data_IF_233125321190
#
_entry.id   IF_233125321190
#
_cell.length_a   1.000
_cell.length_b   1.000
_cell.length_c   1.000
_cell.angle_alpha   90.00
_cell.angle_beta   90.00
_cell.angle_gamma   90.00
#
_symmetry.space_group_name_H-M   'P 1'
#
loop_
_entity.id
_entity.type
_entity.pdbx_description
1 polymer ?
#
# COMPACT_ATOMS: atom_id res chain seq x y z
N UNK A 1 -0.24 -5.75 0.27
CA UNK A 1 -1.81 -6.78 0.00
C UNK A 1 -2.60 -5.19 0.28
N UNK A 2 -3.59 -5.87 0.46
CA UNK A 2 -5.12 -4.94 0.77
C UNK A 2 -5.42 -5.71 1.82
N UNK A 3 -5.94 -4.93 2.99
CA UNK A 3 -6.74 -5.17 4.26
C UNK A 3 -7.99 -3.96 4.71
N UNK A 4 -8.29 -4.39 5.65
CA UNK A 4 -9.82 -3.88 6.01
C UNK A 4 -10.21 -4.54 7.03
N UNK A 5 -11.63 -4.21 7.32
CA UNK A 5 -12.20 -4.99 8.47
C UNK A 5 -12.98 -5.97 7.79
N UNK A 6 -13.57 -6.77 8.74
CA UNK A 6 -14.60 -7.68 8.22
C UNK A 6 -16.39 -6.88 8.42
N UNK A 7 -16.26 -6.47 9.15
CA UNK A 7 -17.66 -5.59 9.74
C UNK A 7 -16.69 -4.17 10.09
N UNK A 8 -17.74 -3.02 9.04
CA UNK A 8 -18.02 -1.47 9.34
C UNK A 8 -16.81 -1.08 10.01
N UNK A 9 -15.48 -1.67 9.54
CA UNK A 9 -14.17 -0.76 10.45
C UNK A 9 -13.98 -0.57 11.58
N UNK A 10 -14.45 -1.83 12.03
CA UNK A 10 -14.45 -2.49 13.70
C UNK A 10 -13.21 -3.15 14.01
N UNK A 11 -12.11 -2.31 14.50
CA UNK A 11 -10.59 -2.54 14.32
C UNK A 11 -10.33 -4.10 14.98
N UNK A 12 -11.21 -4.56 15.87
CA UNK A 12 -11.10 -6.09 15.74
C UNK A 12 -11.14 -6.91 15.03
N UNK A 13 -11.76 -6.79 14.03
CA UNK A 13 -12.20 -7.78 12.82
C UNK A 13 -10.69 -7.50 11.60
N UNK A 14 -10.12 -6.75 11.98
CA UNK A 14 -8.84 -6.47 10.64
C UNK A 14 -8.75 -7.71 9.79
N UNK A 15 -8.55 -7.86 9.15
CA UNK A 15 -8.37 -8.99 8.07
C UNK A 15 -7.82 -8.39 6.79
N UNK A 16 -7.33 -9.53 5.79
CA UNK A 16 -6.77 -9.05 4.57
C UNK A 16 -7.71 -9.35 3.74
N UNK A 17 -7.54 -8.19 2.64
CA UNK A 17 -8.77 -8.85 1.61
C UNK A 17 -8.30 -8.69 0.19
N UNK A 18 -6.81 -8.76 -0.08
CA UNK A 18 -6.10 -9.21 -0.86
C UNK A 18 -5.39 -9.30 -0.85
N UNK A 19 -4.46 -10.37 -1.67
CA UNK A 19 -3.03 -10.64 -1.24
C UNK A 19 -2.34 -11.06 -3.13
N UNK A 20 -1.49 -10.25 -3.64
CA UNK A 20 -0.92 -10.90 -4.81
C UNK A 20 0.80 -10.59 -4.62
N UNK A 21 1.43 -12.13 -5.13
CA UNK A 21 2.44 -11.78 -5.06
C UNK A 21 3.17 -12.25 -6.75
N UNK A 22 3.68 -11.48 -7.16
CA UNK A 22 4.99 -11.77 -8.37
C UNK A 22 5.87 -12.68 -8.07
N UNK A 23 5.97 -13.83 -8.50
CA UNK A 23 6.98 -14.94 -8.36
C UNK A 23 7.73 -14.53 -9.47
N UNK A 24 9.00 -13.63 -9.24
CA UNK A 24 10.13 -13.82 -10.39
C UNK A 24 11.27 -14.77 -10.36
N UNK A 25 11.39 -15.95 -11.60
CA UNK A 25 12.22 -16.45 -11.48
C UNK A 25 13.60 -15.96 -12.02
N UNK A 26 14.67 -15.22 -11.58
CA UNK A 26 15.85 -14.86 -12.47
C UNK A 26 16.34 -16.05 -13.47
N UNK A 27 16.35 -16.82 -12.86
CA UNK A 27 17.22 -17.50 -14.42
C UNK A 27 16.93 -17.81 -15.91
N UNK A 28 14.90 -17.79 -15.31
CA UNK A 28 14.00 -17.76 -16.79
C UNK A 28 13.49 -16.53 -17.41
N UNK A 29 13.66 -15.58 -16.51
CA UNK A 29 12.96 -14.36 -16.49
C UNK A 29 11.69 -14.68 -16.58
N UNK A 30 10.93 -15.35 -15.69
CA UNK A 30 9.58 -15.74 -15.80
C UNK A 30 8.92 -15.03 -14.79
N UNK A 31 7.88 -14.46 -14.79
CA UNK A 31 6.92 -13.83 -13.52
C UNK A 31 5.77 -14.68 -14.02
N UNK A 32 5.71 -15.42 -12.49
CA UNK A 32 3.94 -15.88 -12.54
C UNK A 32 3.28 -14.95 -11.26
N UNK A 33 1.93 -14.60 -11.34
CA UNK A 33 1.16 -13.91 -10.29
C UNK A 33 0.11 -14.72 -9.66
N UNK A 34 0.54 -14.61 -8.46
CA UNK A 34 -0.48 -15.73 -7.39
C UNK A 34 -1.54 -14.64 -7.10
N UNK A 35 -2.78 -14.66 -6.80
CA UNK A 35 -3.55 -13.84 -6.34
C UNK A 35 -4.75 -14.60 -5.24
N UNK A 36 -4.60 -13.98 -4.16
CA UNK A 36 -5.85 -14.27 -2.90
C UNK A 36 -6.83 -13.29 -2.97
N UNK A 37 -7.90 -13.48 -2.78
CA UNK A 37 -9.33 -12.35 -2.58
C UNK A 37 -9.86 -13.26 -1.36
N UNK A 38 -9.86 -12.77 -0.67
CA UNK A 38 -11.21 -12.93 0.65
C UNK A 38 -12.47 -13.25 0.50
N UNK A 39 -13.03 -14.28 0.34
CA UNK A 39 -14.26 -14.39 -0.14
C UNK A 39 -15.74 -13.36 0.91
N UNK A 40 -14.90 -13.24 2.22
CA UNK A 40 -15.80 -12.45 3.31
C UNK A 40 -15.50 -10.76 2.38
N UNK A 41 -16.64 -10.00 2.85
CA UNK A 41 -16.75 -8.35 2.73
C UNK A 41 -15.83 -7.92 3.67
N UNK A 42 -14.60 -7.16 2.82
CA UNK A 42 -13.50 -6.29 4.01
C UNK A 42 -13.82 -4.91 3.90
N UNK A 43 -14.11 -3.87 4.63
CA UNK A 43 -14.57 -2.54 4.62
C UNK A 43 -13.15 -1.71 5.06
N UNK A 44 -13.39 -0.47 4.65
CA UNK A 44 -12.15 0.12 4.82
C UNK A 44 -12.91 1.41 5.60
N UNK A 45 -12.12 2.43 6.22
CA UNK A 45 -12.96 3.81 6.58
C UNK A 45 -12.10 4.55 5.67
N UNK A 46 -12.82 5.85 4.74
CA UNK A 46 -12.14 6.59 4.06
C UNK A 46 -12.82 7.65 4.68
N UNK A 47 -11.81 8.65 4.84
CA UNK A 47 -12.27 10.21 5.12
C UNK A 47 -11.82 10.93 4.01
N UNK A 48 -13.11 11.86 3.64
CA UNK A 48 -13.21 12.74 2.66
C UNK A 48 -12.90 14.07 3.57
N UNK A 49 -12.60 15.01 2.79
CA UNK A 49 -12.66 16.15 3.30
C UNK A 49 -13.86 17.44 2.37
N UNK A 50 -14.76 17.44 2.99
CA UNK A 50 -15.68 18.84 3.11
C UNK A 50 -15.22 20.43 2.37
N UNK A 51 -15.40 20.18 1.28
CA UNK A 51 -14.87 22.02 0.86
C UNK A 51 -16.13 22.69 0.29
N UNK A 52 -16.11 23.97 0.83
CA UNK A 52 -16.84 25.29 0.70
C UNK A 52 -16.94 24.92 -1.27
N UNK A 53 -17.63 26.31 -1.90
CA UNK A 53 -17.89 26.63 -3.14
C UNK A 53 -16.34 27.55 -3.14
N UNK A 54 -15.77 27.89 -2.17
CA UNK A 54 -14.61 28.83 -1.71
C UNK A 54 -13.05 27.83 -2.17
N UNK A 55 -13.19 26.86 -1.56
CA UNK A 55 -12.46 25.82 -1.99
C UNK A 55 -11.40 25.23 -0.25
N UNK A 56 -12.50 25.77 0.34
CA UNK A 56 -11.82 25.71 1.80
C UNK A 56 -12.30 24.95 2.64
N UNK A 57 -11.62 24.25 3.09
CA UNK A 57 -12.13 22.67 3.60
C UNK A 57 -13.15 22.94 5.25
N UNK A 58 -14.76 22.65 5.06
CA UNK A 58 -15.56 23.30 6.71
C UNK A 58 -15.60 21.95 6.87
N UNK A 59 -14.99 20.28 7.17
CA UNK A 59 -15.55 19.47 7.84
C UNK A 59 -14.37 18.38 7.17
N UNK A 60 -14.86 17.04 7.61
CA UNK A 60 -14.35 15.97 7.64
C UNK A 60 -15.06 15.05 7.57
N UNK A 61 -15.72 14.22 6.54
CA UNK A 61 -16.96 12.89 6.46
C UNK A 61 -15.96 11.90 6.19
N UNK A 62 -16.24 10.38 7.44
CA UNK A 62 -15.94 9.07 7.37
C UNK A 62 -16.60 8.39 6.87
N UNK A 63 -16.78 7.73 5.73
CA UNK A 63 -16.97 6.81 5.06
C UNK A 63 -16.86 4.96 5.16
N UNK A 64 -17.55 3.93 5.26
CA UNK A 64 -17.31 2.74 5.09
C UNK A 64 -16.94 2.66 3.47
N UNK A 65 -16.32 2.07 2.61
CA UNK A 65 -15.87 1.05 1.71
C UNK A 65 -15.73 -0.05 1.77
N UNK A 66 -16.50 -0.60 1.20
CA UNK A 66 -16.53 -2.25 0.67
C UNK A 66 -15.35 -2.68 -0.78
N UNK A 67 -14.16 -3.56 0.09
CA UNK A 67 -13.04 -3.41 -0.58
C UNK A 67 -13.35 -4.28 -2.47
N UNK A 68 -14.25 -4.90 -2.15
CA UNK A 68 -14.67 -5.64 -3.01
C UNK A 68 -15.84 -5.20 -4.34
N UNK A 69 -16.86 -4.44 -3.86
CA UNK A 69 -17.69 -3.85 -4.39
C UNK A 69 -17.78 -2.78 -4.67
N UNK A 70 -16.73 -1.57 -4.15
CA UNK A 70 -16.55 -0.26 -4.38
C UNK A 70 -17.38 0.52 -3.67
N UNK A 71 -18.49 0.07 -2.78
CA UNK A 71 -20.00 0.44 -2.13
C UNK A 71 -19.61 1.34 -0.98
N UNK A 72 -20.07 2.60 -1.10
CA UNK A 72 -19.95 3.09 0.26
C UNK A 72 -20.81 3.70 1.04
N UNK A 73 -20.75 3.52 2.06
CA UNK A 73 -21.65 3.73 3.12
C UNK A 73 -21.69 4.67 4.36
N UNK A 74 -22.38 5.79 4.86
CA UNK A 74 -21.75 6.21 6.32
C UNK A 74 -20.95 6.22 7.30
N UNK A 75 -20.10 6.31 7.73
CA UNK A 75 -19.71 5.51 8.99
C UNK A 75 -20.35 6.17 10.42
N UNK A 76 -20.90 4.92 10.90
CA UNK A 76 -21.66 5.28 12.28
C UNK A 76 -20.50 5.04 13.36
N UNK A 77 -20.46 5.86 14.22
CA UNK A 77 -19.32 5.75 15.25
C UNK A 77 -20.08 4.61 16.76
N UNK A 78 -21.49 5.30 16.47
CA UNK A 78 -22.53 4.13 17.66
C UNK A 78 -22.40 2.96 16.95
N UNK A 79 -22.08 2.32 16.04
CA UNK A 79 -22.38 0.89 15.90
C UNK A 79 -21.94 -0.37 16.70
N UNK A 80 -23.15 -0.70 17.37
CA UNK A 80 -22.87 -1.96 18.46
C UNK A 80 -23.44 -3.77 17.96
N UNK A 81 -22.74 -3.76 18.26
CA UNK A 81 -22.44 -5.59 17.32
C UNK A 81 -23.94 -6.16 18.22
N UNK A 82 -24.56 -6.94 18.10
CA UNK A 82 -25.26 -7.76 18.57
C UNK A 82 -24.52 -8.75 18.64
N UNK A 83 -24.29 -9.86 19.99
CA UNK A 83 -23.62 -11.20 20.24
C UNK A 83 -23.82 -12.11 18.72
N UNK A 84 -24.65 -11.93 18.43
CA UNK A 84 -24.58 -12.86 16.28
C UNK A 84 -23.76 -12.04 16.02
N UNK A 85 -24.19 -10.97 15.93
CA UNK A 85 -23.19 -10.88 14.61
C UNK A 85 -21.69 -10.61 14.87
N UNK A 86 -20.88 -10.47 16.22
CA UNK A 86 -20.10 -10.66 16.89
C UNK A 86 -19.39 -12.12 16.18
N UNK A 87 -19.97 -13.01 17.33
CA UNK A 87 -19.94 -14.46 16.62
C UNK A 87 -19.45 -14.83 15.03
N UNK A 88 -21.05 -14.61 14.59
CA UNK A 88 -20.49 -13.97 12.43
C UNK A 88 -19.02 -13.71 12.40
N UNK A 89 -18.87 -12.64 12.41
CA UNK A 89 -17.64 -11.66 12.49
C UNK A 89 -16.40 -12.74 12.67
N UNK A 90 -16.42 -12.95 14.16
CA UNK A 90 -15.67 -13.77 14.56
C UNK A 90 -15.08 -15.22 13.87
N UNK A 91 -15.93 -15.80 13.11
CA UNK A 91 -15.95 -16.97 12.67
C UNK A 91 -15.63 -16.99 10.73
N UNK A 92 -15.59 -15.52 10.54
CA UNK A 92 -15.67 -14.83 9.20
C UNK A 92 -13.89 -14.91 9.37
N UNK A 93 -13.19 -14.46 10.08
CA UNK A 93 -11.95 -13.31 10.64
C UNK A 93 -11.43 -15.06 11.00
N UNK A 94 -11.42 -16.14 11.50
CA UNK A 94 -10.89 -17.14 11.59
C UNK A 94 -10.69 -18.11 9.97
N UNK A 95 -11.74 -18.17 9.41
CA UNK A 95 -11.77 -18.57 8.06
C UNK A 95 -10.64 -18.03 7.25
N UNK A 96 -11.12 -16.62 7.46
CA UNK A 96 -9.99 -15.89 6.65
C UNK A 96 -8.46 -16.00 7.11
N UNK A 97 -8.56 -15.89 7.92
CA UNK A 97 -6.58 -16.54 8.44
C UNK A 97 -6.16 -17.73 8.17
N UNK A 98 -7.26 -18.76 8.07
CA UNK A 98 -6.83 -20.12 7.33
C UNK A 98 -6.73 -20.40 5.92
N UNK A 99 -7.36 -19.69 5.34
CA UNK A 99 -7.40 -19.12 3.81
C UNK A 99 -6.11 -18.46 3.24
N UNK A 100 -6.21 -17.60 4.19
CA UNK A 100 -4.42 -16.35 3.86
C UNK A 100 -3.59 -17.73 4.20
N UNK A 101 -3.33 -18.26 5.14
CA UNK A 101 -2.08 -19.27 5.68
C UNK A 101 -2.25 -20.40 4.69
N UNK A 102 -3.28 -20.99 4.25
CA UNK A 102 -3.31 -22.09 2.92
C UNK A 102 -2.72 -21.78 1.41
N UNK A 103 -3.22 -20.66 1.24
CA UNK A 103 -2.88 -19.68 0.06
C UNK A 103 -1.40 -19.39 0.10
N UNK A 104 -0.93 -18.85 1.12
CA UNK A 104 0.73 -18.56 1.39
C UNK A 104 1.44 -19.78 1.28
N UNK A 105 1.56 -20.90 2.52
CA UNK A 105 1.63 -21.97 2.36
C UNK A 105 2.43 -22.50 0.57
N UNK A 106 1.07 -22.76 0.45
CA UNK A 106 0.87 -23.30 -1.17
C UNK A 106 1.78 -22.83 -2.05
N UNK A 107 2.12 -21.41 -2.03
CA UNK A 107 2.69 -20.75 -3.11
C UNK A 107 4.31 -20.54 -2.68
N UNK A 108 4.37 -20.87 -1.40
CA UNK A 108 5.79 -20.72 -1.49
C UNK A 108 6.03 -21.87 -1.20
N UNK A 109 5.47 -23.32 -1.06
CA UNK A 109 6.06 -24.43 -1.70
C UNK A 109 6.14 -24.71 -2.99
N UNK A 110 5.08 -24.50 -3.81
CA UNK A 110 4.81 -24.17 -5.26
C UNK A 110 6.38 -24.15 -6.09
N UNK A 111 6.58 -22.89 -5.62
CA UNK A 111 7.80 -22.04 -6.09
C UNK A 111 9.01 -21.76 -5.50
N UNK A 112 9.10 -22.91 -4.14
CA UNK A 112 10.44 -22.88 -3.20
C UNK A 112 10.68 -21.58 -3.32
N UNK A 113 9.74 -20.92 -2.59
CA UNK A 113 10.35 -18.94 -2.50
C UNK A 113 11.11 -18.95 -0.99
N UNK A 114 12.29 -18.50 -1.14
CA UNK A 114 13.74 -17.86 -0.25
C UNK A 114 13.56 -16.59 0.05
N UNK A 115 12.96 -15.93 -1.01
CA UNK A 115 12.67 -14.18 -0.82
C UNK A 115 11.71 -13.55 -0.69
N UNK A 116 11.05 -13.14 -0.16
CA UNK A 116 9.98 -11.94 0.03
C UNK A 116 10.28 -10.86 -0.03
N UNK A 117 9.97 -9.69 -1.07
CA UNK A 117 10.37 -8.56 -1.12
C UNK A 117 9.07 -7.87 -0.92
N UNK A 118 9.21 -6.64 -0.09
CA UNK A 118 8.17 -6.00 0.31
C UNK A 118 8.36 -4.56 0.44
N UNK A 119 7.53 -3.56 0.12
CA UNK A 119 7.53 -2.36 0.59
C UNK A 119 6.83 -1.48 1.89
N UNK A 120 7.65 -1.15 2.75
CA UNK A 120 6.54 -0.97 4.02
C UNK A 120 6.15 -1.85 4.72
N UNK A 121 6.77 -3.22 4.37
CA UNK A 121 5.79 -4.29 4.65
C UNK A 121 6.02 -4.72 5.94
N UNK A 122 5.95 -4.27 7.15
CA UNK A 122 6.01 -4.70 8.52
C UNK A 122 4.42 -4.99 8.81
N UNK A 123 3.77 -4.42 8.11
CA UNK A 123 1.87 -4.81 8.69
C UNK A 123 1.58 -5.95 7.78
N UNK A 124 2.19 -6.17 6.73
CA UNK A 124 1.81 -7.00 6.00
C UNK A 124 2.40 -8.64 6.49
N UNK A 125 3.61 -8.41 6.64
CA UNK A 125 4.31 -9.47 7.40
C UNK A 125 3.21 -9.96 8.61
N UNK A 126 3.16 -8.72 9.60
CA UNK A 126 2.35 -9.39 10.89
C UNK A 126 1.17 -9.87 10.96
N UNK A 127 0.43 -9.41 9.67
CA UNK A 127 -1.07 -9.92 9.09
C UNK A 127 -0.79 -10.78 8.60
N UNK A 128 -0.08 -11.83 8.12
CA UNK A 128 0.34 -12.96 7.94
C UNK A 128 0.89 -14.01 8.87
N UNK A 129 1.60 -13.39 10.01
CA UNK A 129 2.25 -14.32 11.26
C UNK A 129 0.90 -14.35 12.05
N UNK A 130 -0.12 -13.57 12.25
CA UNK A 130 -0.95 -13.35 12.66
C UNK A 130 -1.88 -14.90 12.38
N UNK A 131 -2.06 -14.77 10.67
CA UNK A 131 -2.81 -16.03 9.67
C UNK A 131 -2.22 -17.46 10.02
N UNK A 132 -1.21 -17.31 11.01
CA UNK A 132 -0.26 -18.82 11.17
C UNK A 132 0.79 -19.05 10.24
N UNK A 133 1.27 -17.93 9.25
CA UNK A 133 2.37 -17.99 8.52
C UNK A 133 3.81 -17.75 9.22
N UNK A 134 4.70 -18.88 9.34
CA UNK A 134 6.00 -18.45 9.83
C UNK A 134 6.95 -18.11 8.65
N UNK A 135 7.83 -17.30 8.50
CA UNK A 135 8.86 -16.92 7.38
C UNK A 135 10.56 -17.21 7.68
N UNK A 136 10.36 -18.39 8.89
CA UNK A 136 11.50 -18.54 10.00
C UNK A 136 12.65 -18.84 8.06
N UNK A 137 12.13 -19.32 7.60
CA UNK A 137 13.63 -20.06 6.45
C UNK A 137 13.14 -18.61 4.88
N UNK A 138 12.66 -17.60 5.50
CA UNK A 138 12.34 -16.73 4.13
C UNK A 138 13.08 -15.62 4.47
N UNK A 139 14.20 -15.22 3.77
CA UNK A 139 14.33 -13.87 3.56
C UNK A 139 13.72 -12.90 3.18
N UNK A 140 13.48 -11.93 4.42
CA UNK A 140 12.70 -10.57 4.01
C UNK A 140 13.42 -9.77 3.74
N UNK A 141 12.95 -8.99 2.40
CA UNK A 141 13.72 -7.63 2.15
C UNK A 141 12.79 -6.43 1.91
N UNK A 142 12.86 -6.20 2.64
CA UNK A 142 12.19 -4.23 2.57
C UNK A 142 12.89 -3.01 1.84
N UNK A 143 12.64 -2.89 0.54
CA UNK A 143 12.90 -1.89 -0.20
C UNK A 143 12.43 -0.79 0.19
N UNK A 144 12.05 0.01 0.86
CA UNK A 144 11.68 1.11 1.53
C UNK A 144 12.60 1.37 2.46
N UNK A 145 12.89 0.43 3.64
CA UNK A 145 13.71 0.41 4.35
C UNK A 145 15.40 0.68 3.94
N UNK A 146 15.51 -0.18 3.12
CA UNK A 146 17.37 -0.17 2.35
C UNK A 146 17.34 0.95 1.61
N UNK A 147 15.99 1.69 1.26
CA UNK A 147 16.05 2.80 0.67
C UNK A 147 16.69 3.84 1.26
N UNK A 148 15.76 3.93 2.45
CA UNK A 148 15.70 4.89 2.95
C UNK A 148 16.70 5.02 4.34
N UNK A 149 17.68 4.16 4.36
CA UNK A 149 19.17 3.94 4.95
C UNK A 149 19.59 4.64 4.20
N UNK A 150 19.71 4.54 2.41
CA UNK A 150 21.22 5.46 1.91
C UNK A 150 20.97 6.80 1.63
N UNK A 151 19.17 7.04 1.62
CA UNK A 151 18.70 8.58 1.52
C UNK A 151 18.33 9.05 2.44
N UNK A 152 18.31 8.52 3.88
CA UNK A 152 17.40 9.57 4.48
C UNK A 152 16.32 9.97 4.25
N UNK A 153 15.43 8.90 2.98
CA UNK A 153 14.00 9.60 3.11
C UNK A 153 13.13 8.65 2.34
N UNK A 154 12.00 9.02 2.99
CA UNK A 154 10.80 7.39 2.98
C UNK A 154 10.22 7.90 1.32
N UNK A 155 10.35 7.20 0.43
CA UNK A 155 9.59 7.59 -0.66
C UNK A 155 8.20 6.59 -0.65
N UNK A 156 7.60 7.05 -1.98
CA UNK A 156 5.94 5.97 -1.90
C UNK A 156 6.70 5.11 -3.31
N UNK A 157 5.94 4.17 -3.25
CA UNK A 157 5.93 3.27 -4.10
C UNK A 157 5.61 4.07 -5.69
N UNK A 158 4.40 4.59 -5.58
CA UNK A 158 4.41 5.56 -6.31
C UNK A 158 5.20 6.48 -6.98
N UNK A 159 5.92 7.17 -6.28
CA UNK A 159 6.76 8.14 -6.74
C UNK A 159 8.09 7.35 -7.72
N UNK A 160 9.00 6.13 -6.86
CA UNK A 160 9.38 5.29 -7.18
C UNK A 160 9.06 4.85 -8.18
N UNK A 161 7.65 4.22 -8.87
CA UNK A 161 7.77 3.54 -10.43
C UNK A 161 7.51 4.46 -11.17
N UNK A 162 7.37 6.05 -10.70
CA UNK A 162 7.86 6.97 -11.73
C UNK A 162 9.12 7.38 -12.21
N UNK A 163 10.19 7.20 -11.33
CA UNK A 163 11.29 7.15 -11.76
C UNK A 163 12.13 6.28 -12.20
N UNK A 164 11.21 5.19 -12.15
CA UNK A 164 11.82 3.72 -13.01
C UNK A 164 10.71 3.97 -14.25
N UNK A 165 10.10 4.66 -14.93
CA UNK A 165 9.36 4.77 -15.96
C UNK A 165 8.30 3.53 -16.03
N UNK A 166 7.84 3.00 -15.02
CA UNK A 166 7.14 2.17 -14.81
C UNK A 166 5.52 1.91 -15.60
N UNK A 167 5.89 1.10 -16.68
CA UNK A 167 3.92 1.05 -17.58
C UNK A 167 4.59 -0.88 -17.66
N UNK A 168 2.76 -0.70 -18.06
CA UNK A 168 2.00 -2.15 -17.94
C UNK A 168 1.56 -2.01 -19.67
N UNK A 169 2.22 -2.41 -20.73
CA UNK A 169 1.93 -2.22 -22.31
C UNK A 169 1.92 -3.81 -22.52
N UNK A 170 0.31 -3.86 -22.84
CA UNK A 170 -0.33 -5.42 -23.10
C UNK A 170 0.39 -6.39 -22.30
N UNK A 171 1.47 -7.07 -22.76
CA UNK A 171 1.78 -8.20 -21.80
C UNK A 171 3.16 -7.99 -21.28
N UNK A 172 3.49 -6.64 -21.49
CA UNK A 172 4.90 -6.66 -20.84
C UNK A 172 4.73 -5.62 -19.75
N UNK A 173 5.46 -5.78 -18.54
CA UNK A 173 6.01 -4.80 -17.90
C UNK A 173 7.42 -4.31 -18.16
N UNK A 174 7.59 -2.84 -18.23
CA UNK A 174 8.46 -2.16 -18.77
C UNK A 174 9.34 -1.15 -17.81
N UNK A 175 9.94 -0.49 -17.52
CA UNK A 175 10.55 0.13 -17.16
C UNK A 175 12.00 0.56 -17.68
N UNK A 176 12.85 2.04 -17.15
CA UNK A 176 13.93 2.38 -17.62
C UNK A 176 14.59 1.28 -18.43
N UNK A 177 15.03 0.63 -17.94
CA UNK A 177 16.45 -0.60 -18.40
C UNK A 177 15.74 -2.02 -18.48
N UNK A 178 14.71 -2.10 -18.21
CA UNK A 178 14.18 -3.42 -18.25
C UNK A 178 12.60 -3.48 -18.40
N UNK A 179 12.23 -5.08 -19.14
CA UNK A 179 11.29 -5.64 -19.39
C UNK A 179 11.05 -7.14 -19.27
N UNK A 180 9.38 -7.39 -19.05
CA UNK A 180 9.15 -9.06 -18.43
C UNK A 180 8.18 -9.02 -19.67
N UNK A 181 8.10 -10.29 -20.03
CA UNK A 181 6.61 -10.81 -20.52
C UNK A 181 6.23 -11.59 -19.61
N UNK A 182 4.73 -10.74 -19.37
CA UNK A 182 3.44 -11.52 -18.56
C UNK A 182 2.93 -12.52 -19.71
N UNK A 183 2.66 -13.71 -19.13
CA UNK A 183 1.24 -14.59 -19.66
C UNK A 183 -0.10 -13.43 -19.76
N UNK A 184 -1.00 -13.46 -20.97
CA UNK A 184 -2.11 -12.45 -21.35
C UNK A 184 -3.46 -12.44 -19.95
N UNK A 185 -3.52 -13.83 -19.69
CA UNK A 185 -4.33 -13.91 -18.35
C UNK A 185 -3.72 -13.26 -16.95
N UNK A 186 -2.46 -13.37 -16.97
CA UNK A 186 -1.84 -13.18 -15.99
C UNK A 186 -1.64 -11.40 -16.00
N UNK A 187 -1.31 -10.88 -17.34
CA UNK A 187 -1.93 -9.39 -17.53
C UNK A 187 -2.61 -8.76 -17.32
N UNK A 188 -3.99 -9.57 -17.72
CA UNK A 188 -5.44 -9.00 -16.74
C UNK A 188 -5.53 -8.96 -15.32
N UNK A 189 -4.71 -9.27 -14.65
CA UNK A 189 -4.79 -8.91 -13.09
C UNK A 189 -4.29 -8.11 -12.16
N UNK A 190 -3.26 -7.23 -13.34
CA UNK A 190 -2.77 -6.05 -12.71
C UNK A 190 -3.45 -4.95 -13.60
N UNK A 191 -4.22 -3.96 -12.31
CA UNK A 191 -5.01 -2.84 -12.75
C UNK A 191 -4.82 -2.22 -11.86
N UNK A 192 -4.93 -0.91 -12.17
CA UNK A 192 -4.79 0.34 -10.83
C UNK A 192 -5.80 -0.19 -9.69
N UNK A 193 -5.60 -0.24 -8.80
CA UNK A 193 -6.59 -0.48 -7.49
C UNK A 193 -6.05 -1.97 -7.27
N UNK A 194 -5.79 -2.90 -7.82
CA UNK A 194 -5.08 -3.94 -7.31
C UNK A 194 -4.24 -4.18 -6.48
N UNK A 195 -3.97 -5.54 -5.33
CA UNK A 195 -2.66 -5.93 -5.20
C UNK A 195 -1.33 -6.22 -6.05
N UNK A 196 -2.02 -6.47 -7.35
CA UNK A 196 -1.03 -7.03 -8.13
C UNK A 196 -0.83 -5.84 -8.95
N UNK A 197 -1.37 -4.64 -8.87
CA UNK A 197 -0.70 -3.63 -9.53
C UNK A 197 0.33 -3.07 -9.01
N UNK A 198 0.06 -2.97 -7.16
CA UNK A 198 1.00 -2.66 -6.59
C UNK A 198 2.62 -3.62 -6.49
N UNK A 199 2.03 -5.12 -6.32
CA UNK A 199 3.36 -5.76 -6.81
C UNK A 199 4.35 -5.90 -7.78
N UNK A 200 3.84 -5.41 -9.03
CA UNK A 200 4.38 -4.90 -10.14
C UNK A 200 5.11 -4.06 -10.51
N UNK A 201 4.72 -3.03 -9.83
CA UNK A 201 5.40 -1.97 -9.28
C UNK A 201 6.56 -1.86 -8.42
N UNK A 202 6.40 -2.77 -7.69
CA UNK A 202 7.68 -2.76 -6.76
C UNK A 202 8.61 -4.14 -7.11
N UNK A 203 8.24 -4.89 -7.77
CA UNK A 203 9.41 -5.77 -8.35
C UNK A 203 10.20 -4.98 -10.03
N UNK A 204 9.74 -4.24 -10.27
CA UNK A 204 10.57 -2.94 -11.33
C UNK A 204 10.81 -2.23 -10.79
N UNK A 205 10.77 -1.96 -9.88
CA UNK A 205 11.26 -0.66 -8.43
C UNK A 205 12.64 -1.71 -8.13
N UNK A 206 12.39 -2.67 -7.40
CA UNK A 206 13.36 -3.84 -6.92
C UNK A 206 14.74 -4.35 -7.68
N UNK A 207 14.21 -4.41 -8.87
CA UNK A 207 15.12 -5.10 -9.82
C UNK A 207 15.54 -3.83 -10.63
N UNK A 208 15.13 -2.77 -10.83
CA UNK A 208 15.72 -1.21 -11.08
C UNK A 208 16.87 -1.06 -10.40
N UNK A 209 16.18 -0.69 -8.93
CA UNK A 209 17.63 -0.21 -7.59
C UNK A 209 18.44 -1.70 -7.35
N UNK A 210 18.54 -3.00 -7.82
CA UNK A 210 19.46 -4.31 -7.77
C UNK A 210 20.54 -4.13 -8.88
N UNK A 211 19.88 -3.88 -10.41
CA UNK A 211 20.32 -4.06 -11.22
C UNK A 211 21.13 -3.09 -12.12
N UNK A 212 20.20 -1.94 -11.79
CA UNK A 212 20.89 -0.68 -12.51
C UNK A 212 20.68 0.35 -10.98
N UNK A 213 21.57 0.26 -9.95
CA UNK A 213 21.45 0.83 -8.88
C UNK A 213 22.15 2.58 -8.86
N UNK A 214 22.92 2.65 -9.81
CA UNK A 214 23.75 3.96 -10.08
C UNK A 214 22.67 5.20 -10.39
N UNK A 215 22.07 4.44 -11.67
CA UNK A 215 20.96 5.66 -12.53
C UNK A 215 19.74 5.83 -11.95
N UNK A 216 19.49 4.58 -10.81
CA UNK A 216 18.38 4.57 -10.01
C UNK A 216 18.64 5.65 -9.11
N UNK A 217 20.04 5.38 -8.07
CA UNK A 217 19.73 6.55 -7.16
C UNK A 217 20.56 8.02 -7.44
N UNK A 218 20.73 7.95 -8.51
CA UNK A 218 20.94 9.45 -9.42
C UNK A 218 19.32 9.79 -10.09
N UNK A 219 18.69 9.34 -9.91
CA UNK A 219 16.96 9.75 -10.58
C UNK A 219 16.56 10.29 -9.13
N UNK A 220 16.44 9.31 -8.11
CA UNK A 220 15.99 9.45 -6.57
C UNK A 220 16.63 10.64 -6.02
N UNK A 221 17.38 11.07 -6.24
CA UNK A 221 18.56 12.13 -6.10
C UNK A 221 17.98 13.20 -6.79
N UNK A 222 17.78 13.44 -8.06
CA UNK A 222 16.84 13.94 -8.50
C UNK A 222 16.06 15.01 -8.56
N UNK A 223 14.71 13.49 -7.74
CA UNK A 223 13.47 13.79 -7.29
C UNK A 223 13.56 14.64 -5.81
N UNK A 224 14.33 14.05 -5.17
CA UNK A 224 14.63 14.75 -3.40
C UNK A 224 14.82 15.68 -3.84
N UNK A 225 15.61 17.01 -4.87
CA UNK A 225 15.81 17.64 -4.65
C UNK A 225 15.06 18.92 -5.51
N UNK A 226 14.24 18.41 -6.29
CA UNK A 226 12.71 19.03 -6.40
C UNK A 226 11.88 19.13 -5.75
N UNK A 227 11.45 17.90 -4.89
CA UNK A 227 10.87 17.99 -3.78
C UNK A 227 11.13 19.08 -2.70
N UNK A 228 12.46 19.34 -2.40
CA UNK A 228 13.10 20.57 -1.53
C UNK A 228 12.77 21.59 -2.13
N UNK A 229 12.92 21.76 -3.22
CA UNK A 229 12.14 23.24 -3.52
C UNK A 229 11.34 23.52 -4.03
N UNK A 230 10.78 22.85 -4.03
CA UNK A 230 8.83 22.61 -4.13
C UNK A 230 8.87 23.56 -2.99
N UNK A 231 9.24 22.76 -1.68
CA UNK A 231 8.54 23.06 -0.15
C UNK A 231 9.40 23.98 0.24
N UNK A 232 10.41 24.56 -0.04
CA UNK A 232 10.96 26.06 -0.36
C UNK A 232 10.17 27.00 -0.60
N UNK A 233 9.83 26.83 -1.75
CA UNK A 233 8.90 27.65 -2.55
C UNK A 233 7.76 28.15 -2.17
N UNK A 234 6.91 26.75 -1.18
CA UNK A 234 5.43 27.13 -0.74
C UNK A 234 5.87 27.51 1.14
N UNK A 235 6.71 27.32 1.65
CA UNK A 235 7.43 28.48 2.79
C UNK A 235 7.43 29.59 2.84
N UNK A 236 7.51 30.13 1.64
CA UNK A 236 8.21 31.78 1.34
C UNK A 236 6.80 32.74 1.27
N UNK A 237 5.10 31.83 1.54
CA UNK A 237 4.18 32.63 1.11
C UNK A 237 3.43 32.41 2.08
N UNK A 238 3.51 32.35 3.41
CA UNK A 238 3.20 32.18 4.91
C UNK A 238 2.70 33.90 4.91
N UNK A 239 1.99 34.58 5.37
CA UNK A 239 1.87 36.10 4.99
C UNK A 239 2.22 36.43 6.69
N UNK A 240 2.63 36.83 7.11
CA UNK A 240 3.35 37.54 8.32
C UNK A 240 2.43 38.17 9.13
N UNK A 241 2.11 37.41 10.26
CA UNK A 241 0.24 37.65 11.14
C UNK A 241 0.60 39.43 11.65
N UNK A 242 -0.51 40.14 11.24
CA UNK A 242 -0.40 41.50 12.36
C UNK A 242 -0.25 41.27 13.25
N UNK A 243 1.27 42.03 14.06
CA UNK A 243 1.68 42.09 15.24
C UNK A 243 0.46 42.42 16.42
N UNK A 244 0.35 42.32 16.90
CA UNK A 244 -1.30 42.20 17.84
C UNK A 244 -0.53 43.86 19.19
N UNK A 245 -0.85 45.01 18.25
CA UNK A 245 -0.57 46.10 19.82
C UNK A 245 -1.03 45.62 21.17
N UNK A 246 -0.50 45.38 21.98
CA UNK A 246 -0.07 45.45 23.42
C UNK A 246 -0.81 46.55 23.95
N UNK A 247 -1.71 46.91 24.30
CA UNK A 247 -1.99 47.81 24.39
C UNK A 247 -2.40 47.59 25.97
N UNK A 248 -1.44 48.25 27.16
CA UNK A 248 -1.31 48.51 28.21
C UNK A 248 -2.42 49.20 28.88
N UNK A 249 -3.59 49.01 29.57
CA UNK A 249 -4.43 49.65 30.31
C UNK A 249 -4.73 49.06 31.92
N UNK A 250 -3.49 49.50 32.46
CA UNK A 250 -4.05 49.73 34.20
C UNK A 250 -5.07 51.15 34.33
N UNK A 251 -6.20 50.79 34.99
CA UNK A 251 -6.68 51.74 36.08
C UNK A 251 -7.65 50.89 36.77
N UNK A 252 -7.53 51.19 38.31
CA UNK A 252 -8.29 51.10 38.99
C UNK A 252 -8.89 49.88 39.43
#
# INVERSE_FOLDING_TARGET
MKYGNIYGGFPNFFAIAEISLLVFEPRTQKIFIETFQNPADVDYVSVFSKVNDLGHTVGREKEVVNMRTGRSRPFMEEFKLDERALQYSFKQLQRTHGNVRKFLLNVFRKYRLHTLITFDGRRDIFLCERSGVKFQRINIIDLQKDLNKETDYLFSLNKLAKIVDYRLEGSYLRSNNQEYWLHPIAAKQIYPGTAAFDAARLLMVHNEYRDHHEDFMHKAALLLNKIQQQKGEDGETAPEAPAEDANDDSVD
#
